data_IF_356531807249
#
_entry.id   IF_356531807249
#
_cell.length_a   1.000
_cell.length_b   1.000
_cell.length_c   1.000
_cell.angle_alpha   90.00
_cell.angle_beta   90.00
_cell.angle_gamma   90.00
#
_symmetry.space_group_name_H-M   'P 1'
#
loop_
_entity.id
_entity.type
_entity.pdbx_description
1 polymer ?
#
# COMPACT_ATOMS: atom_id res chain seq x y z
N UNK A 1 32.87 -35.75 48.03
CA UNK A 1 31.83 -35.42 47.96
C UNK A 1 32.70 -33.87 46.20
N UNK A 2 32.21 -34.49 45.07
CA UNK A 2 32.89 -34.08 44.21
C UNK A 2 31.23 -33.03 43.59
N UNK A 3 31.75 -31.82 43.57
CA UNK A 3 30.47 -31.01 43.26
C UNK A 3 30.85 -30.53 41.47
N UNK A 4 30.31 -31.62 40.59
CA UNK A 4 30.46 -30.99 39.36
C UNK A 4 29.75 -29.77 38.79
N UNK A 5 30.46 -28.79 38.39
CA UNK A 5 29.60 -27.61 37.92
C UNK A 5 29.61 -27.52 36.31
N UNK A 6 28.57 -27.37 36.07
CA UNK A 6 27.87 -27.44 34.62
C UNK A 6 27.90 -26.13 34.29
N UNK A 7 29.03 -25.91 33.47
CA UNK A 7 28.79 -24.35 32.60
C UNK A 7 27.59 -24.82 31.13
N UNK A 8 26.54 -24.11 31.14
CA UNK A 8 25.52 -24.26 30.36
C UNK A 8 25.91 -22.90 29.39
N UNK A 9 26.67 -23.45 28.28
CA UNK A 9 26.83 -22.04 27.29
C UNK A 9 25.70 -21.82 26.90
N UNK A 10 24.92 -20.72 26.87
CA UNK A 10 23.59 -20.50 26.10
C UNK A 10 24.41 -19.42 24.57
N UNK A 11 24.93 -20.51 23.38
CA UNK A 11 24.62 -19.74 22.34
C UNK A 11 23.81 -19.07 21.90
N UNK A 12 23.85 -17.47 21.72
CA UNK A 12 22.82 -16.50 21.50
C UNK A 12 23.11 -16.81 19.55
N UNK A 13 22.06 -17.48 18.99
CA UNK A 13 22.50 -17.23 17.59
C UNK A 13 21.74 -16.10 17.33
N UNK A 14 22.20 -14.90 17.12
CA UNK A 14 22.05 -13.77 16.24
C UNK A 14 21.70 -14.28 14.91
N UNK A 15 20.61 -14.09 14.44
CA UNK A 15 19.95 -14.53 13.07
C UNK A 15 20.38 -12.12 12.84
N UNK A 16 20.93 -12.28 11.83
CA UNK A 16 21.13 -11.37 11.38
C UNK A 16 20.29 -10.73 10.56
N UNK A 17 19.06 -10.53 10.76
CA UNK A 17 17.72 -9.07 9.87
C UNK A 17 18.47 -9.01 8.71
N UNK A 18 18.31 -9.63 7.34
CA UNK A 18 18.83 -8.90 6.31
C UNK A 18 18.10 -7.54 5.84
N UNK A 19 18.58 -6.61 5.91
CA UNK A 19 18.91 -4.95 5.45
C UNK A 19 17.72 -5.34 4.38
N UNK A 20 16.83 -4.37 4.81
CA UNK A 20 15.60 -4.07 3.79
C UNK A 20 16.05 -2.58 2.95
N UNK A 21 16.32 -3.34 1.29
CA UNK A 21 16.37 -2.26 0.42
C UNK A 21 15.53 -2.07 -0.79
N UNK A 22 15.89 -0.41 -1.33
CA UNK A 22 14.93 -0.56 -2.31
C UNK A 22 16.02 -0.16 -3.15
N UNK A 23 16.01 -1.03 -4.66
CA UNK A 23 16.94 -0.81 -5.78
C UNK A 23 16.11 -0.47 -6.78
N UNK A 24 16.43 0.45 -7.54
CA UNK A 24 15.70 1.33 -9.06
C UNK A 24 16.70 1.57 -10.04
N UNK A 25 16.35 0.41 -10.88
CA UNK A 25 16.44 0.76 -12.29
C UNK A 25 15.98 0.86 -13.34
N UNK A 26 16.46 1.29 -14.83
CA UNK A 26 15.90 1.44 -16.07
C UNK A 26 16.06 0.56 -17.00
N UNK A 27 14.87 0.01 -17.68
CA UNK A 27 14.87 -0.48 -19.02
C UNK A 27 14.10 0.45 -19.70
N UNK A 28 14.68 1.34 -20.61
CA UNK A 28 14.38 2.09 -21.72
C UNK A 28 13.25 3.03 -20.88
N UNK A 29 12.06 3.54 -20.79
CA UNK A 29 11.28 4.41 -20.41
C UNK A 29 10.66 3.82 -18.81
N UNK A 30 10.98 2.12 -18.73
CA UNK A 30 10.36 1.63 -17.15
C UNK A 30 11.30 1.97 -16.02
N UNK A 31 10.85 2.19 -14.88
CA UNK A 31 11.77 1.64 -13.80
C UNK A 31 11.45 0.30 -13.18
N UNK A 32 12.55 -0.15 -13.04
CA UNK A 32 12.27 -1.03 -12.19
C UNK A 32 12.59 -1.45 -10.77
N UNK A 33 11.90 -1.60 -9.79
CA UNK A 33 11.47 -0.74 -8.49
C UNK A 33 11.95 -2.32 -7.97
N UNK A 34 12.82 -2.82 -7.50
CA UNK A 34 13.37 -4.35 -6.93
C UNK A 34 13.46 -3.78 -5.42
N UNK A 35 12.64 -4.59 -4.24
CA UNK A 35 12.68 -4.34 -3.07
C UNK A 35 12.87 -6.04 -2.29
N UNK A 36 14.25 -5.67 -1.43
CA UNK A 36 15.14 -7.05 -0.88
C UNK A 36 13.98 -7.14 0.56
N UNK A 37 13.64 -7.94 0.60
CA UNK A 37 12.86 -8.17 1.90
C UNK A 37 11.68 -7.43 2.13
N UNK A 38 10.86 -7.49 1.39
CA UNK A 38 9.92 -6.55 1.34
C UNK A 38 9.12 -6.24 2.53
N UNK A 39 8.45 -5.13 3.17
CA UNK A 39 7.40 -4.87 3.97
C UNK A 39 5.86 -5.51 3.28
N UNK A 40 4.88 -5.35 4.20
CA UNK A 40 3.68 -4.99 3.82
C UNK A 40 3.47 -4.37 2.33
N UNK A 41 3.77 -2.99 2.83
CA UNK A 41 3.30 -1.41 1.50
C UNK A 41 5.03 -0.92 0.84
N UNK A 42 4.83 -0.97 -0.05
CA UNK A 42 5.91 0.36 -0.79
C UNK A 42 4.91 1.84 -0.69
N UNK A 43 5.55 2.42 -0.14
CA UNK A 43 4.41 3.62 -0.14
C UNK A 43 5.33 4.47 -1.17
N UNK A 44 3.87 4.98 -1.70
CA UNK A 44 4.31 5.87 -3.46
C UNK A 44 3.55 6.76 -2.97
N UNK A 45 4.67 8.14 -3.37
CA UNK A 45 4.47 9.40 -3.42
C UNK A 45 3.75 10.06 -4.35
N UNK A 46 2.75 10.59 -4.08
CA UNK A 46 1.39 11.19 -5.24
C UNK A 46 1.54 12.80 -5.64
N UNK A 47 1.53 13.14 -6.33
CA UNK A 47 1.45 14.60 -6.86
C UNK A 47 0.02 14.61 -8.23
N UNK A 48 -1.33 15.44 -7.30
CA UNK A 48 -2.25 15.22 -8.19
C UNK A 48 -2.54 15.75 -9.08
N UNK A 49 -1.48 16.72 -9.66
CA UNK A 49 -1.89 17.41 -10.74
C UNK A 49 -1.36 17.12 -12.10
N UNK A 50 -0.33 15.41 -11.76
CA UNK A 50 0.59 14.76 -12.90
C UNK A 50 -0.56 13.68 -13.99
N UNK A 51 0.56 13.91 -15.17
CA UNK A 51 -0.22 12.49 -15.98
C UNK A 51 -0.26 11.50 -14.88
N UNK A 52 -0.78 9.83 -15.20
CA UNK A 52 -0.54 9.07 -14.45
C UNK A 52 0.55 8.20 -15.26
N UNK A 53 1.41 7.65 -13.88
CA UNK A 53 1.90 6.68 -14.69
C UNK A 53 1.32 5.05 -14.32
N UNK A 54 2.01 4.24 -15.18
CA UNK A 54 1.41 2.84 -14.98
C UNK A 54 2.59 2.43 -14.08
N UNK A 55 1.77 1.37 -12.86
CA UNK A 55 2.39 0.92 -11.58
C UNK A 55 1.82 -0.63 -11.51
N UNK A 56 2.93 -1.32 -11.86
CA UNK A 56 2.99 -3.17 -11.87
C UNK A 56 3.51 -3.80 -10.85
N UNK A 57 2.90 -4.50 -9.82
CA UNK A 57 3.29 -5.56 -9.05
C UNK A 57 3.81 -6.68 -10.26
N UNK A 58 5.10 -6.91 -10.16
CA UNK A 58 5.37 -8.09 -11.11
C UNK A 58 5.89 -9.17 -10.86
N UNK A 59 5.04 -9.92 -10.45
CA UNK A 59 4.80 -11.79 -9.80
C UNK A 59 5.02 -12.73 -11.33
N UNK A 60 5.19 -12.18 -12.66
CA UNK A 60 5.21 -12.90 -13.76
C UNK A 60 4.35 -13.83 -13.92
N UNK A 61 2.99 -13.37 -13.64
CA UNK A 61 1.53 -13.53 -13.95
C UNK A 61 1.05 -12.65 -15.07
N UNK A 62 0.68 -13.36 -15.80
CA UNK A 62 -0.37 -12.71 -17.37
C UNK A 62 -1.39 -11.97 -16.65
N UNK A 63 -1.78 -12.34 -15.54
CA UNK A 63 -3.15 -11.36 -14.88
C UNK A 63 -2.81 -10.80 -13.67
N UNK A 64 -0.97 -10.11 -13.83
CA UNK A 64 -0.83 -9.27 -12.84
C UNK A 64 -1.60 -7.83 -13.97
N UNK A 65 -1.91 -6.86 -12.64
CA UNK A 65 -2.71 -5.67 -13.57
C UNK A 65 -1.79 -4.45 -12.99
N UNK A 66 -1.89 -3.51 -13.99
CA UNK A 66 -1.15 -2.01 -13.86
C UNK A 66 -2.74 -1.32 -13.19
N UNK A 67 -1.91 -0.21 -12.33
CA UNK A 67 -2.45 0.66 -11.66
C UNK A 67 -2.01 1.49 -12.03
N UNK A 68 -3.07 3.15 -12.73
CA UNK A 68 -2.67 4.37 -12.68
C UNK A 68 -2.40 5.53 -11.50
N UNK A 69 -1.11 5.50 -11.32
CA UNK A 69 -1.04 6.45 -10.18
C UNK A 69 -0.69 7.68 -10.53
N UNK A 70 -1.02 9.08 -10.03
CA UNK A 70 -0.22 9.83 -10.28
C UNK A 70 0.73 10.39 -9.31
N UNK A 71 1.84 9.57 -10.00
CA UNK A 71 3.03 9.57 -9.20
C UNK A 71 4.05 10.98 -8.95
N UNK A 72 4.42 11.50 -7.82
CA UNK A 72 5.50 12.58 -7.72
C UNK A 72 6.23 12.88 -8.57
N UNK A 73 6.36 14.03 -9.67
CA UNK A 73 7.28 14.74 -10.41
C UNK A 73 8.31 15.40 -9.72
N UNK A 74 7.44 16.46 -8.93
CA UNK A 74 8.29 17.58 -8.68
C UNK A 74 8.19 17.88 -7.25
N UNK A 75 6.49 17.43 -6.45
CA UNK A 75 6.71 17.66 -5.00
C UNK A 75 5.87 16.53 -4.75
N UNK A 76 5.58 16.48 -3.47
CA UNK A 76 4.50 15.38 -3.00
C UNK A 76 3.07 15.92 -1.83
N UNK A 77 2.08 15.84 -2.97
CA UNK A 77 0.65 16.67 -1.95
C UNK A 77 0.26 14.74 -1.49
N UNK A 78 0.26 13.83 -1.25
CA UNK A 78 0.36 13.02 -0.45
C UNK A 78 0.82 11.69 -0.99
N UNK A 79 0.61 10.49 -0.34
CA UNK A 79 1.21 9.45 -0.46
C UNK A 79 -0.02 7.95 -0.43
N UNK A 80 0.09 6.85 -1.14
CA UNK A 80 -0.73 6.20 -1.22
C UNK A 80 -0.09 4.38 -0.46
N UNK A 81 -0.28 3.54 -0.14
CA UNK A 81 -0.02 1.97 -0.07
C UNK A 81 0.08 1.26 -1.19
N UNK A 82 0.89 0.82 -1.58
CA UNK A 82 0.96 -0.04 -2.62
C UNK A 82 1.48 -1.90 -2.27
N UNK A 83 0.48 -2.30 -2.37
CA UNK A 83 0.36 -3.51 -1.28
C UNK A 83 1.61 -4.64 -1.90
N UNK A 84 2.54 -5.20 -1.37
CA UNK A 84 4.06 -6.22 -2.22
C UNK A 84 3.57 -7.41 -1.36
N UNK A 85 3.87 -8.51 -2.46
CA UNK A 85 3.94 -9.77 -2.06
C UNK A 85 4.77 -10.18 -1.18
N UNK A 86 4.29 -11.09 0.06
CA UNK A 86 5.21 -11.80 0.87
C UNK A 86 6.24 -12.33 -0.19
N UNK A 87 7.66 -12.31 0.71
CA UNK A 87 8.86 -12.69 0.45
C UNK A 87 10.02 -12.86 0.52
N UNK A 88 11.00 -12.78 0.01
CA UNK A 88 12.78 -12.43 -0.35
C UNK A 88 12.89 -11.35 -1.49
N UNK A 89 12.21 -11.13 -2.27
CA UNK A 89 12.15 -9.92 -3.13
C UNK A 89 10.65 -10.12 -3.37
N UNK A 90 10.25 -8.49 -3.52
CA UNK A 90 9.29 -8.23 -4.91
C UNK A 90 9.70 -7.19 -5.93
N UNK A 91 9.08 -7.00 -7.35
CA UNK A 91 9.44 -6.44 -8.20
C UNK A 91 8.77 -5.26 -8.74
N UNK A 92 8.67 -3.92 -8.60
CA UNK A 92 7.47 -3.23 -9.26
C UNK A 92 8.01 -2.47 -10.33
N UNK A 93 7.19 -2.63 -11.58
CA UNK A 93 7.64 -2.09 -12.28
C UNK A 93 6.53 -0.59 -12.62
N UNK A 94 7.66 0.33 -13.53
CA UNK A 94 6.64 1.90 -13.58
C UNK A 94 6.93 2.36 -15.09
N UNK A 95 5.82 2.59 -15.79
CA UNK A 95 5.96 2.95 -17.17
C UNK A 95 5.60 4.81 -16.79
N UNK A 96 5.78 5.50 -17.83
CA UNK A 96 5.74 6.60 -17.86
C UNK A 96 6.10 7.80 -16.58
N UNK A 97 6.88 7.22 -16.19
CA UNK A 97 7.50 8.19 -14.85
C UNK A 97 9.21 8.70 -15.31
N UNK A 98 9.28 10.17 -14.81
CA UNK A 98 10.70 10.57 -15.34
C UNK A 98 11.66 9.94 -14.67
N UNK A 99 13.00 9.77 -14.81
CA UNK A 99 13.88 8.95 -14.42
C UNK A 99 14.53 10.11 -12.79
N UNK A 100 14.13 11.39 -12.83
CA UNK A 100 15.09 11.96 -11.86
C UNK A 100 13.40 12.65 -10.73
N UNK A 101 12.41 11.90 -11.22
CA UNK A 101 11.04 11.98 -10.39
C UNK A 101 11.13 11.98 -8.96
N UNK A 102 10.44 13.02 -8.21
CA UNK A 102 10.81 13.16 -6.92
C UNK A 102 10.13 11.57 -6.08
N UNK A 103 8.81 11.18 -6.76
CA UNK A 103 8.70 9.61 -6.56
C UNK A 103 9.53 8.77 -6.38
N UNK A 104 10.80 8.51 -7.45
CA UNK A 104 11.44 7.63 -6.99
C UNK A 104 12.47 7.68 -6.05
N UNK A 105 12.77 9.22 -5.30
CA UNK A 105 13.42 9.49 -4.39
C UNK A 105 13.30 9.00 -2.87
N UNK A 106 11.58 9.14 -2.94
CA UNK A 106 10.88 9.18 -1.38
C UNK A 106 10.30 7.79 -1.61
N UNK A 107 10.05 6.80 -2.24
CA UNK A 107 10.19 5.51 -2.19
C UNK A 107 10.14 5.17 -0.85
N UNK A 108 9.27 4.24 0.35
CA UNK A 108 9.35 3.99 1.04
C UNK A 108 8.64 2.68 1.82
N UNK A 109 9.52 1.76 2.44
CA UNK A 109 8.65 0.26 3.32
C UNK A 109 8.33 0.67 4.20
N UNK A 110 6.65 0.26 4.78
CA UNK A 110 6.49 0.25 5.79
C UNK A 110 5.47 -0.98 5.50
N UNK A 111 5.26 -1.55 7.04
CA UNK A 111 4.31 -2.32 7.47
C UNK A 111 2.78 -1.66 7.72
N UNK A 112 2.90 -0.71 7.90
CA UNK A 112 1.64 -0.09 8.60
C UNK A 112 1.39 0.87 7.59
N UNK A 113 0.23 1.79 6.80
CA UNK A 113 -0.08 2.89 6.84
C UNK A 113 -0.77 3.59 7.63
N UNK A 114 -0.91 4.80 7.71
CA UNK A 114 -1.67 5.87 8.76
C UNK A 114 -2.69 6.08 8.02
N UNK A 115 -3.90 5.78 8.37
CA UNK A 115 -5.48 6.53 7.73
C UNK A 115 -5.61 7.22 8.65
N UNK A 116 -4.80 7.90 9.39
CA UNK A 116 -5.87 8.59 10.28
C UNK A 116 -6.16 10.24 9.42
N UNK A 117 -7.16 10.38 9.02
CA UNK A 117 -7.52 11.43 8.29
C UNK A 117 -8.04 12.65 9.01
N UNK A 118 -6.54 13.66 9.23
CA UNK A 118 -7.12 15.09 10.27
C UNK A 118 -7.71 15.88 8.81
N UNK A 119 -7.75 15.96 7.63
CA UNK A 119 -8.26 16.56 6.82
C UNK A 119 -9.47 17.82 7.41
N UNK A 120 -9.24 19.29 6.88
CA UNK A 120 -10.33 19.71 7.31
C UNK A 120 -11.98 19.28 6.88
N UNK A 121 -11.84 18.95 5.16
CA UNK A 121 -12.63 18.79 4.75
C UNK A 121 -13.54 17.06 4.91
N UNK A 122 -12.65 16.11 6.36
CA UNK A 122 -13.27 15.00 5.86
C UNK A 122 -14.84 15.13 7.02
N UNK A 123 -15.50 14.17 6.30
CA UNK A 123 -16.78 14.10 7.26
C UNK A 123 -17.11 13.62 8.19
N UNK A 124 -17.34 14.14 9.39
CA UNK A 124 -17.64 13.40 10.64
C UNK A 124 -18.64 12.53 10.78
N UNK A 125 -19.38 12.30 10.38
CA UNK A 125 -20.56 11.42 10.77
C UNK A 125 -21.13 11.06 8.89
N UNK A 126 -20.24 10.91 7.71
CA UNK A 126 -20.86 10.05 6.35
C UNK A 126 -19.75 9.48 6.37
N UNK A 127 -20.57 7.63 6.09
CA UNK A 127 -19.43 7.28 5.59
C UNK A 127 -18.17 7.55 4.53
N UNK A 128 -16.82 7.30 4.94
CA UNK A 128 -16.26 7.86 4.14
C UNK A 128 -14.84 6.29 4.34
N UNK A 129 -14.42 5.92 2.69
CA UNK A 129 -13.17 5.40 2.84
C UNK A 129 -12.23 5.81 3.83
N UNK A 130 -11.29 5.03 4.22
CA UNK A 130 -9.63 4.87 5.04
C UNK A 130 -8.99 5.96 4.56
N UNK A 131 -9.04 5.83 2.95
CA UNK A 131 -7.45 7.08 2.39
C UNK A 131 -8.42 6.22 0.94
N UNK A 132 -7.98 7.35 -0.07
CA UNK A 132 -8.20 6.97 -1.47
C UNK A 132 -9.63 8.04 -1.93
N UNK A 133 -10.22 7.44 -2.95
CA UNK A 133 -11.13 8.04 -3.41
C UNK A 133 -12.73 6.73 -3.09
N UNK A 134 -13.96 7.19 -3.21
CA UNK A 134 -14.95 6.35 -2.86
C UNK A 134 -16.28 6.72 -4.13
N UNK A 135 -16.68 6.40 -4.86
CA UNK A 135 -18.21 6.64 -5.37
C UNK A 135 -19.30 5.60 -5.01
N UNK A 136 -19.90 5.25 -5.94
CA UNK A 136 -21.26 4.41 -5.73
C UNK A 136 -21.07 3.30 -4.62
N UNK A 137 -22.06 3.66 -3.92
CA UNK A 137 -22.55 2.08 -3.51
C UNK A 137 -23.21 1.30 -4.18
N UNK A 138 -22.60 0.29 -4.34
CA UNK A 138 -23.20 -1.01 -4.88
C UNK A 138 -23.54 -2.26 -4.84
N UNK A 139 -23.21 -2.67 -3.31
CA UNK A 139 -24.33 -3.48 -2.69
C UNK A 139 -24.16 -2.95 -1.40
N UNK A 140 -25.60 -3.21 -1.17
CA UNK A 140 -26.27 -2.92 0.48
C UNK A 140 -27.24 -4.03 1.12
N UNK A 141 -26.87 -4.83 1.50
CA UNK A 141 -27.10 -5.77 2.49
C UNK A 141 -27.29 -5.67 4.14
N UNK A 142 -28.20 -6.40 4.39
CA UNK A 142 -28.02 -6.83 5.88
C UNK A 142 -28.27 -7.86 6.23
N UNK A 143 -27.11 -8.65 6.90
CA UNK A 143 -26.99 -10.21 7.46
C UNK A 143 -26.67 -10.18 8.91
N UNK A 144 -26.88 -10.94 9.83
CA UNK A 144 -26.57 -11.71 10.53
C UNK A 144 -26.21 -10.44 11.54
N UNK A 145 -27.36 -9.41 11.66
CA UNK A 145 -27.09 -8.03 12.40
C UNK A 145 -26.10 -7.29 12.27
N UNK A 146 -25.80 -7.37 10.85
CA UNK A 146 -24.74 -6.15 10.72
C UNK A 146 -25.28 -5.76 9.05
N UNK A 147 -24.87 -4.38 8.66
CA UNK A 147 -25.46 -3.92 7.28
C UNK A 147 -23.92 -3.69 6.89
N UNK A 148 -23.66 -3.86 5.65
CA UNK A 148 -22.90 -4.56 4.70
C UNK A 148 -23.06 -3.21 3.43
N UNK A 149 -22.21 -2.68 3.30
CA UNK A 149 -21.47 -1.62 2.44
C UNK A 149 -20.78 -1.66 1.56
N UNK A 150 -20.77 -2.22 0.40
CA UNK A 150 -19.76 -2.63 -1.03
C UNK A 150 -20.02 -0.64 -1.40
N UNK A 151 -19.02 -1.02 -2.22
CA UNK A 151 -18.59 0.32 -2.93
C UNK A 151 -16.97 0.72 -3.75
N UNK A 152 -17.87 1.30 -5.31
CA UNK A 152 -16.63 1.80 -6.31
C UNK A 152 -15.25 2.40 -4.89
N UNK A 153 -14.27 2.18 -5.36
CA UNK A 153 -13.31 2.55 -4.88
C UNK A 153 -11.92 2.11 -5.56
N UNK A 154 -11.23 3.84 -5.32
CA UNK A 154 -9.74 3.83 -5.93
C UNK A 154 -9.04 4.35 -4.87
N UNK A 155 -8.21 2.89 -4.16
CA UNK A 155 -6.97 2.92 -3.12
C UNK A 155 -5.56 4.26 -3.89
N UNK A 156 -5.46 4.26 -4.76
CA UNK A 156 -4.21 4.88 -5.39
C UNK A 156 -4.42 6.64 -5.65
N UNK A 157 -5.44 6.81 -5.27
CA UNK A 157 -5.54 8.58 -6.10
C UNK A 157 -6.88 9.07 -5.37
N UNK A 158 -7.28 10.65 -6.20
CA UNK A 158 -8.22 10.98 -5.10
C UNK A 158 -9.20 11.51 -6.48
N UNK A 159 -9.09 10.12 -7.76
CA UNK A 159 -10.12 10.69 -9.27
C UNK A 159 -10.70 9.46 -8.92
N UNK A 160 -11.72 9.20 -9.68
CA UNK A 160 -12.04 7.76 -10.52
C UNK A 160 -10.87 7.09 -11.32
N UNK A 161 -10.94 5.80 -11.15
CA UNK A 161 -9.75 4.99 -11.76
C UNK A 161 -9.54 3.93 -11.11
N UNK A 162 -8.53 2.71 -11.09
CA UNK A 162 -8.27 1.75 -11.01
C UNK A 162 -9.75 1.00 -9.95
N UNK A 163 -10.62 0.88 -10.22
CA UNK A 163 -11.78 -0.09 -9.65
C UNK A 163 -11.67 -1.12 -8.87
N UNK A 164 -11.45 -0.82 -7.85
CA UNK A 164 -12.06 -1.85 -6.82
C UNK A 164 -13.35 -1.95 -6.27
N UNK A 165 -13.31 -2.56 -5.22
CA UNK A 165 -14.53 -2.47 -4.05
C UNK A 165 -13.99 -2.15 -2.90
N UNK A 166 -14.69 -1.28 -2.17
CA UNK A 166 -14.32 -1.42 -0.82
C UNK A 166 -15.68 -2.00 -0.21
N UNK A 167 -15.40 -2.68 0.99
CA UNK A 167 -16.36 -3.01 1.85
C UNK A 167 -16.07 -2.76 3.42
N UNK A 168 -17.32 -2.28 3.69
CA UNK A 168 -17.15 -1.90 5.35
C UNK A 168 -18.81 -2.36 5.93
N UNK A 169 -18.86 -2.74 6.93
CA UNK A 169 -19.74 -2.91 8.09
C UNK A 169 -20.26 -2.03 9.39
N UNK A 170 -21.51 -2.01 9.52
CA UNK A 170 -21.94 -1.49 10.78
C UNK A 170 -23.33 -2.06 11.44
N UNK A 171 -23.13 -1.93 12.40
CA UNK A 171 -24.64 -2.52 13.36
C UNK A 171 -25.31 -1.47 13.45
N UNK A 172 -25.26 -0.01 13.32
CA UNK A 172 -25.73 1.11 13.83
C UNK A 172 -26.04 2.41 12.83
N UNK A 173 -25.39 1.31 11.31
CA UNK A 173 -25.06 2.49 10.12
C UNK A 173 -24.82 4.27 10.75
N UNK A 174 -23.89 4.47 11.69
CA UNK A 174 -23.17 5.43 12.32
C UNK A 174 -21.56 5.34 12.21
N UNK A 175 -21.64 3.64 12.98
CA UNK A 175 -20.18 3.34 13.27
C UNK A 175 -19.50 2.27 12.09
N UNK A 176 -18.84 2.31 11.22
CA UNK A 176 -18.62 1.78 10.17
C UNK A 176 -17.12 0.94 10.80
N UNK A 177 -16.71 0.04 10.43
CA UNK A 177 -15.50 -0.64 9.91
C UNK A 177 -15.09 -1.15 9.01
N UNK A 178 -14.29 -0.93 8.26
CA UNK A 178 -13.40 -1.42 7.41
C UNK A 178 -13.06 -2.46 7.26
N UNK A 179 -13.45 -3.69 5.73
CA UNK A 179 -12.70 -4.96 5.47
C UNK A 179 -11.53 -4.70 4.72
N UNK A 180 -11.21 -5.80 4.64
CA UNK A 180 -9.81 -6.30 3.74
C UNK A 180 -10.36 -6.89 2.41
#
# INVERSE_FOLDING_TARGET
>A
MNTKLFLAVLALSSTAASAQTINTTFAGDTAIVTVTNPTKYLILPVEENRPEAQVLLDNGKKTDTWMDVRLAVSKTDYSVPFELSKGKKAVVKIVGLAKDAQALKELKLSDTFDTRNTDYYRPVYHHTPLYGWMNDANGLTYKDGEYHLYFQYNPYGSKWGNMHWGHSVSRDLVHWQHLD
#
